data_IF_165264903300
#
_entry.id   IF_165264903300
#
_cell.length_a   1.000
_cell.length_b   1.000
_cell.length_c   1.000
_cell.angle_alpha   90.00
_cell.angle_beta   90.00
_cell.angle_gamma   90.00
#
_symmetry.space_group_name_H-M   'P 1'
#
loop_
_entity.id
_entity.type
_entity.pdbx_description
1 polymer ?
#
# COMPACT_ATOMS: atom_id res chain seq x y z
N UNK A 1 -18.06 -4.71 29.13
CA UNK A 1 -17.41 -5.80 27.46
C UNK A 1 -18.53 -5.36 26.59
N UNK A 2 -18.16 -5.26 25.29
CA UNK A 2 -19.00 -5.14 24.13
C UNK A 2 -19.64 -6.73 23.98
N UNK A 3 -20.86 -6.56 23.66
CA UNK A 3 -21.29 -8.15 23.07
C UNK A 3 -21.00 -8.66 22.23
N UNK A 4 -21.11 -9.73 22.10
CA UNK A 4 -20.98 -10.87 20.74
C UNK A 4 -21.51 -9.75 19.63
N UNK A 5 -22.64 -9.32 19.75
CA UNK A 5 -23.79 -9.02 18.91
C UNK A 5 -23.01 -7.78 18.17
N UNK A 6 -22.43 -7.00 19.28
CA UNK A 6 -22.08 -5.53 19.18
C UNK A 6 -20.59 -5.72 18.11
N UNK A 7 -19.86 -6.58 18.78
CA UNK A 7 -18.79 -7.02 17.95
C UNK A 7 -18.94 -7.41 16.35
N UNK A 8 -19.77 -7.82 16.16
CA UNK A 8 -20.40 -8.93 15.29
C UNK A 8 -20.98 -7.92 14.24
N UNK A 9 -21.65 -6.85 14.23
CA UNK A 9 -21.79 -5.47 13.87
C UNK A 9 -21.21 -4.68 13.40
N UNK A 10 -20.03 -4.59 14.69
CA UNK A 10 -18.67 -3.76 14.19
C UNK A 10 -17.66 -3.94 13.24
N UNK A 11 -17.75 -5.53 13.12
CA UNK A 11 -17.04 -6.13 12.42
C UNK A 11 -17.61 -6.35 10.86
N UNK A 12 -18.56 -5.72 10.71
CA UNK A 12 -19.79 -6.13 8.95
C UNK A 12 -18.47 -5.23 8.07
N UNK A 13 -18.48 -6.20 7.06
CA UNK A 13 -17.44 -5.35 5.76
C UNK A 13 -18.47 -5.33 4.24
N UNK A 14 -18.35 -4.59 3.29
CA UNK A 14 -18.82 -4.06 2.26
C UNK A 14 -17.89 -4.91 1.21
N UNK A 15 -17.83 -5.58 0.46
CA UNK A 15 -17.04 -5.50 -0.93
C UNK A 15 -16.88 -3.72 -1.12
N UNK A 16 -15.38 -3.36 -1.50
CA UNK A 16 -15.56 -2.31 -2.09
C UNK A 16 -14.31 -2.38 -2.81
N UNK A 17 -14.39 -1.61 -4.42
CA UNK A 17 -13.08 -1.97 -5.05
C UNK A 17 -13.16 -0.10 -5.21
N UNK A 18 -11.55 0.19 -5.14
CA UNK A 18 -11.00 0.99 -5.60
C UNK A 18 -10.19 1.46 -7.09
N UNK A 19 -11.69 2.57 -7.56
CA UNK A 19 -11.47 2.80 -8.56
C UNK A 19 -10.10 3.42 -9.18
N UNK A 20 -9.54 3.01 -9.83
CA UNK A 20 -8.25 3.26 -10.07
C UNK A 20 -8.33 4.31 -11.86
N UNK A 21 -8.13 5.39 -11.86
CA UNK A 21 -7.39 5.95 -12.94
C UNK A 21 -7.15 5.79 -14.21
N UNK A 22 -7.42 5.49 -15.38
CA UNK A 22 -6.42 4.90 -17.01
C UNK A 22 -4.98 5.96 -16.69
N UNK A 23 -4.25 4.59 -16.54
CA UNK A 23 -2.94 5.63 -17.27
C UNK A 23 -2.44 5.60 -18.48
N UNK A 24 -1.82 6.60 -18.87
CA UNK A 24 -1.25 7.42 -20.00
C UNK A 24 -0.34 6.00 -20.80
N UNK A 25 -0.17 5.36 -21.68
CA UNK A 25 0.54 5.18 -22.45
C UNK A 25 1.90 5.23 -22.78
N UNK A 26 2.66 6.62 -22.62
CA UNK A 26 3.56 6.94 -22.87
C UNK A 26 4.42 6.83 -21.56
N UNK A 27 3.20 7.48 -20.46
CA UNK A 27 3.74 7.20 -18.99
C UNK A 27 4.27 5.66 -18.16
N UNK A 28 3.39 4.96 -18.90
CA UNK A 28 3.27 3.61 -18.74
C UNK A 28 4.48 3.09 -19.24
N UNK A 29 5.39 3.75 -20.50
CA UNK A 29 6.59 3.03 -20.72
C UNK A 29 7.50 3.22 -20.05
N UNK A 30 7.62 5.06 -19.35
CA UNK A 30 8.69 5.06 -18.77
C UNK A 30 8.79 4.46 -17.43
N UNK A 31 7.65 4.22 -16.58
CA UNK A 31 7.39 3.19 -15.70
C UNK A 31 7.65 1.68 -16.02
N UNK A 32 7.55 1.27 -16.84
CA UNK A 32 7.79 -0.49 -17.16
C UNK A 32 9.49 -0.35 -17.24
N UNK A 33 9.91 0.73 -18.65
CA UNK A 33 11.16 0.39 -17.95
C UNK A 33 12.31 0.62 -17.27
N UNK A 34 11.95 1.69 -16.31
CA UNK A 34 12.31 1.76 -15.02
C UNK A 34 11.81 0.31 -14.79
N UNK A 35 10.82 -0.05 -13.84
CA UNK A 35 10.37 -1.25 -13.38
C UNK A 35 11.25 -2.34 -13.71
N UNK A 36 11.55 -2.62 -15.20
CA UNK A 36 12.39 -3.81 -15.76
C UNK A 36 13.61 -3.82 -15.11
N UNK A 37 14.29 -2.46 -15.07
CA UNK A 37 15.57 -2.39 -15.07
C UNK A 37 15.61 -2.72 -12.91
N UNK A 38 14.78 -2.21 -12.49
CA UNK A 38 14.50 -2.22 -11.11
C UNK A 38 14.63 -3.53 -10.36
N UNK A 39 13.70 -4.35 -11.01
CA UNK A 39 13.31 -5.52 -10.85
C UNK A 39 14.73 -6.83 -10.99
N UNK A 40 15.30 -6.49 -12.11
CA UNK A 40 16.70 -6.95 -12.67
C UNK A 40 17.61 -6.89 -11.73
N UNK A 41 17.85 -6.13 -10.96
CA UNK A 41 19.06 -5.25 -10.38
C UNK A 41 18.43 -5.50 -9.02
N UNK A 42 17.57 -6.09 -8.62
CA UNK A 42 17.01 -6.04 -6.53
C UNK A 42 17.68 -7.65 -6.31
N UNK A 43 17.98 -8.76 -7.38
CA UNK A 43 19.01 -9.88 -6.77
C UNK A 43 20.48 -9.56 -6.57
N UNK A 44 21.01 -9.06 -7.53
CA UNK A 44 22.63 -8.44 -7.66
C UNK A 44 22.99 -7.60 -6.53
N UNK A 45 21.83 -6.03 -6.58
CA UNK A 45 21.94 -5.55 -6.04
C UNK A 45 22.11 -5.19 -4.42
N UNK A 46 22.52 -3.76 -4.02
CA UNK A 46 22.74 -3.80 -2.23
C UNK A 46 21.77 -2.75 -2.08
N UNK A 47 21.34 -2.06 -1.12
CA UNK A 47 20.87 -0.56 -0.75
C UNK A 47 22.06 0.06 -0.73
N UNK A 48 21.73 1.23 -0.71
CA UNK A 48 22.50 2.73 -1.22
C UNK A 48 23.60 1.87 -2.28
N UNK A 49 23.64 1.18 -3.19
CA UNK A 49 24.76 0.95 -4.27
C UNK A 49 24.56 2.33 -5.08
N UNK A 50 23.65 3.34 -5.42
CA UNK A 50 23.34 3.75 -6.41
C UNK A 50 22.67 3.68 -7.51
N UNK A 51 22.77 2.56 -8.04
CA UNK A 51 21.63 2.12 -9.14
C UNK A 51 20.43 2.47 -9.53
N UNK A 52 19.55 2.45 -8.36
CA UNK A 52 18.15 3.10 -8.29
C UNK A 52 18.15 4.33 -8.12
N UNK A 53 19.27 5.58 -8.37
CA UNK A 53 19.52 6.61 -8.09
C UNK A 53 19.40 7.12 -10.12
N UNK A 54 19.63 6.39 -10.47
CA UNK A 54 19.53 6.56 -12.28
C UNK A 54 17.74 6.38 -12.62
N UNK A 55 17.23 5.66 -11.96
CA UNK A 55 15.61 5.44 -11.88
C UNK A 55 15.02 6.00 -11.75
N UNK A 56 15.14 7.16 -10.68
CA UNK A 56 14.25 8.18 -10.17
C UNK A 56 13.94 9.10 -11.26
N UNK A 57 14.68 9.41 -11.96
CA UNK A 57 13.99 10.89 -12.86
C UNK A 57 12.90 9.93 -13.58
N UNK A 58 12.74 8.77 -13.67
CA UNK A 58 11.66 8.26 -14.96
C UNK A 58 10.36 7.72 -13.59
N UNK A 59 10.78 7.29 -12.21
CA UNK A 59 9.90 7.41 -11.54
C UNK A 59 9.28 8.11 -11.47
N UNK A 60 9.87 9.63 -11.37
CA UNK A 60 9.61 11.29 -10.60
C UNK A 60 8.78 11.71 -12.37
N UNK A 61 9.27 11.40 -13.27
CA UNK A 61 8.26 12.11 -14.48
C UNK A 61 7.02 11.47 -14.48
N UNK A 62 7.05 9.78 -14.18
CA UNK A 62 5.61 9.09 -14.09
C UNK A 62 4.90 9.67 -13.21
N UNK A 63 4.84 9.69 -12.12
CA UNK A 63 4.36 9.51 -10.80
C UNK A 63 3.77 11.31 -11.23
N UNK A 64 4.57 12.56 -11.73
CA UNK A 64 3.96 13.78 -12.12
C UNK A 64 2.71 13.54 -13.62
N UNK A 65 3.11 12.78 -13.77
CA UNK A 65 1.93 12.40 -14.87
C UNK A 65 0.92 12.07 -14.59
N UNK A 66 0.45 11.51 -13.42
CA UNK A 66 -0.19 10.84 -12.95
C UNK A 66 -0.44 9.23 -12.81
N UNK A 67 0.50 8.72 -12.98
CA UNK A 67 1.11 6.84 -12.89
C UNK A 67 1.18 6.81 -11.71
N UNK A 68 0.10 6.17 -10.94
CA UNK A 68 0.35 6.08 -9.61
C UNK A 68 0.65 4.87 -9.05
N UNK A 69 1.20 4.00 -9.81
CA UNK A 69 2.06 3.13 -9.88
C UNK A 69 3.48 3.38 -9.56
N UNK A 70 4.15 4.47 -10.22
CA UNK A 70 5.29 4.77 -10.65
C UNK A 70 5.36 5.81 -9.23
N UNK A 71 4.16 6.30 -8.68
CA UNK A 71 4.48 7.11 -7.52
C UNK A 71 4.44 6.31 -6.35
N UNK A 72 3.69 4.71 -6.44
CA UNK A 72 4.12 3.88 -5.15
C UNK A 72 5.42 3.40 -5.03
N UNK A 73 6.05 2.93 -6.27
CA UNK A 73 7.35 2.77 -6.64
C UNK A 73 8.68 3.75 -5.83
N UNK A 74 8.30 5.12 -6.15
CA UNK A 74 9.60 5.65 -6.12
C UNK A 74 9.25 6.42 -4.58
N UNK A 75 7.87 5.81 -3.98
CA UNK A 75 8.16 5.68 -2.62
C UNK A 75 8.57 5.15 -1.82
N UNK A 76 8.64 3.66 -2.31
CA UNK A 76 9.60 2.51 -1.11
C UNK A 76 10.38 2.87 -1.53
N UNK A 77 11.13 3.51 -3.30
CA UNK A 77 12.74 3.33 -2.91
C UNK A 77 13.03 4.61 -2.15
N UNK A 78 12.96 5.85 -1.66
CA UNK A 78 12.98 6.75 -1.00
C UNK A 78 12.56 6.47 0.20
N UNK A 79 12.27 5.83 0.43
CA UNK A 79 11.68 5.58 2.14
C UNK A 79 11.98 4.22 2.75
N UNK A 80 12.99 3.40 1.89
CA UNK A 80 13.21 2.13 2.45
C UNK A 80 15.18 1.75 2.27
N UNK A 81 15.84 3.07 2.02
CA UNK A 81 16.93 2.99 1.93
C UNK A 81 17.75 2.46 0.62
N UNK A 82 17.44 2.29 -0.43
CA UNK A 82 17.38 2.05 -1.71
C UNK A 82 18.51 3.17 -2.59
N UNK A 83 18.02 4.09 -2.16
CA UNK A 83 18.80 5.20 -2.66
C UNK A 83 19.79 5.85 -2.32
N UNK A 84 20.80 6.98 -2.46
CA UNK A 84 21.50 8.09 -1.87
C UNK A 84 20.95 9.40 -1.70
N UNK A 85 19.66 9.62 -1.81
CA UNK A 85 18.82 10.61 -1.81
C UNK A 85 18.75 11.08 -0.24
N UNK A 86 19.71 11.95 0.01
CA UNK A 86 19.64 12.37 1.88
C UNK A 86 18.18 11.77 2.61
N UNK A 87 18.02 11.77 3.74
CA UNK A 87 16.72 11.12 4.25
C UNK A 87 15.95 12.45 4.23
N UNK A 88 16.22 13.50 5.03
CA UNK A 88 15.42 14.72 4.83
C UNK A 88 14.69 15.31 3.22
N UNK A 89 15.35 15.00 2.46
CA UNK A 89 15.05 15.19 1.13
C UNK A 89 13.76 14.38 0.91
N UNK A 90 14.27 12.92 0.61
CA UNK A 90 13.52 11.73 0.53
C UNK A 90 11.90 11.51 1.57
N UNK A 91 12.23 11.70 2.60
CA UNK A 91 10.89 12.36 3.15
C UNK A 91 10.04 13.14 2.84
N UNK A 92 10.63 14.44 2.42
CA UNK A 92 9.91 15.70 1.79
C UNK A 92 9.39 15.55 0.42
N UNK A 93 9.93 14.58 -0.18
CA UNK A 93 9.60 14.31 -1.68
C UNK A 93 8.62 13.21 -1.33
N UNK A 94 8.28 12.11 -0.08
CA UNK A 94 7.52 11.13 0.07
C UNK A 94 6.04 11.72 0.37
N UNK A 95 6.20 12.78 0.87
CA UNK A 95 5.35 13.28 1.49
C UNK A 95 4.46 13.99 0.58
N UNK A 96 5.14 14.80 -0.91
CA UNK A 96 4.24 14.86 -1.87
C UNK A 96 4.09 14.22 -3.05
N UNK A 97 4.37 13.00 -3.23
CA UNK A 97 3.72 11.73 -3.53
C UNK A 97 3.01 10.88 -2.89
N UNK A 98 2.55 10.86 -1.92
CA UNK A 98 1.72 10.91 -0.55
C UNK A 98 0.31 11.36 -0.84
N UNK A 99 0.42 12.81 -0.92
CA UNK A 99 -0.29 14.02 -1.16
C UNK A 99 -0.88 13.43 -2.64
N UNK A 100 -0.26 13.71 -3.76
CA UNK A 100 -0.51 12.93 -4.82
C UNK A 100 -1.34 11.85 -5.22
N UNK A 101 -1.01 10.95 -4.49
CA UNK A 101 -1.42 9.32 -4.27
C UNK A 101 -2.54 9.52 -3.62
N UNK A 102 -2.79 10.31 -2.51
CA UNK A 102 -4.41 10.42 -1.76
C UNK A 102 -5.28 11.35 -2.48
N UNK A 103 -4.84 12.06 -3.19
CA UNK A 103 -5.63 12.88 -4.39
C UNK A 103 -6.14 11.51 -5.33
N UNK A 104 -5.55 10.53 -5.57
CA UNK A 104 -5.90 9.74 -6.99
C UNK A 104 -6.49 8.12 -6.33
N UNK A 105 -6.23 7.94 -5.30
CA UNK A 105 -6.24 6.35 -4.73
C UNK A 105 -5.99 6.63 -3.15
N UNK A 106 -7.58 7.12 -2.55
CA UNK A 106 -7.15 8.02 -0.72
C UNK A 106 -7.32 5.94 -0.34
N UNK A 107 -7.92 5.41 -0.66
CA UNK A 107 -7.70 3.63 0.11
C UNK A 107 -6.33 3.04 -0.11
N UNK A 108 -5.29 3.43 -1.00
CA UNK A 108 -4.25 2.78 -1.27
C UNK A 108 -3.06 3.98 -0.27
N UNK A 109 -3.56 5.15 -0.72
CA UNK A 109 -2.54 6.04 0.40
C UNK A 109 -3.15 5.73 2.11
N UNK A 110 -3.85 5.43 2.39
CA UNK A 110 -4.32 4.98 3.62
C UNK A 110 -3.54 4.13 4.03
N UNK A 111 -3.10 2.98 2.81
CA UNK A 111 -2.56 1.41 2.99
C UNK A 111 -1.31 2.16 3.29
N UNK A 112 -0.55 3.01 2.85
CA UNK A 112 0.83 2.90 2.63
C UNK A 112 1.07 4.18 3.91
N UNK A 113 0.28 4.96 4.41
CA UNK A 113 0.59 5.60 5.88
C UNK A 113 0.24 4.51 7.26
N UNK A 114 -0.23 3.67 6.77
CA UNK A 114 -0.66 2.69 7.94
C UNK A 114 1.34 1.50 8.20
N UNK A 115 1.66 1.34 6.67
CA UNK A 115 3.03 1.23 6.85
C UNK A 115 4.28 2.08 7.12
N UNK A 116 3.87 3.23 6.77
CA UNK A 116 5.13 4.59 7.38
C UNK A 116 4.77 4.92 8.75
N UNK A 117 3.49 4.11 9.92
CA UNK A 117 3.23 4.12 11.15
C UNK A 117 4.07 2.83 11.47
N UNK A 118 3.76 1.67 11.02
CA UNK A 118 4.40 0.92 11.65
C UNK A 118 5.83 0.79 11.48
N UNK A 119 6.39 1.42 10.57
CA UNK A 119 7.93 1.93 10.32
C UNK A 119 8.80 2.78 11.13
N UNK A 120 7.84 3.88 11.56
CA UNK A 120 8.25 5.29 12.61
C UNK A 120 8.78 6.05 10.95
N UNK A 121 8.36 5.99 9.96
CA UNK A 121 8.76 7.09 8.45
C UNK A 121 8.12 8.23 8.67
N UNK A 122 8.41 8.81 8.58
CA UNK A 122 8.02 10.38 8.46
C UNK A 122 6.85 10.81 9.69
N UNK A 123 6.20 9.93 10.24
CA UNK A 123 5.00 10.31 10.85
C UNK A 123 4.68 10.14 12.22
N UNK A 124 4.73 11.01 13.03
CA UNK A 124 3.91 10.60 14.22
C UNK A 124 3.02 10.45 14.79
N UNK A 125 2.06 9.29 15.47
CA UNK A 125 0.56 8.85 15.34
C UNK A 125 0.63 7.87 16.54
N UNK A 126 -0.76 8.16 17.36
CA UNK A 126 -0.81 7.58 18.27
C UNK A 126 -0.19 5.34 18.29
N UNK A 127 0.37 4.92 19.22
CA UNK A 127 0.24 3.75 19.31
C UNK A 127 -1.12 2.67 18.75
N UNK A 128 -0.06 1.66 17.96
CA UNK A 128 -1.50 0.87 17.42
C UNK A 128 -2.61 1.74 16.59
N UNK A 129 -2.38 2.90 16.26
CA UNK A 129 -2.77 3.47 15.03
C UNK A 129 -2.90 2.74 13.49
N UNK A 130 -1.94 2.11 13.74
CA UNK A 130 -2.51 1.83 12.41
C UNK A 130 -2.72 0.35 11.40
N UNK A 131 -3.89 -0.02 12.50
CA UNK A 131 -4.77 -1.14 12.29
C UNK A 131 -6.02 0.02 12.15
N UNK A 132 -5.84 0.88 12.83
CA UNK A 132 -7.51 2.10 12.24
C UNK A 132 -7.10 2.28 10.75
N UNK A 133 -6.74 2.71 10.33
CA UNK A 133 -5.44 2.84 8.91
C UNK A 133 -5.71 1.70 7.88
N UNK A 134 -5.21 0.79 8.61
CA UNK A 134 -5.83 -0.80 7.83
C UNK A 134 -7.28 -0.95 7.61
N UNK A 135 -8.10 -1.02 8.17
CA UNK A 135 -9.39 -0.98 8.37
C UNK A 135 -9.46 -0.05 7.59
N UNK A 136 -9.62 1.25 7.58
CA UNK A 136 -10.27 2.24 6.89
C UNK A 136 -9.79 2.35 5.21
N UNK A 137 -8.64 1.74 4.97
CA UNK A 137 -8.01 1.47 3.78
C UNK A 137 -8.85 0.01 3.06
N UNK A 138 -9.21 -0.91 3.72
CA UNK A 138 -10.09 -1.89 2.79
C UNK A 138 -11.37 -1.96 3.16
N UNK A 139 -11.82 -1.15 4.01
CA UNK A 139 -13.49 -0.40 3.64
C UNK A 139 -13.32 0.65 2.44
N UNK A 140 -12.45 1.42 2.34
CA UNK A 140 -12.41 1.83 1.08
C UNK A 140 -12.06 1.33 -0.32
N UNK A 141 -11.59 0.12 -0.17
CA UNK A 141 -11.64 -0.64 -1.48
C UNK A 141 -9.93 -0.91 -1.52
N UNK A 142 -8.75 -0.68 -0.88
CA UNK A 142 -7.38 -0.79 -0.99
C UNK A 142 -7.64 -2.23 -1.21
N UNK A 143 -6.91 -2.87 -2.37
CA UNK A 143 -6.89 -4.26 -2.51
C UNK A 143 -6.00 -4.94 -1.32
N UNK A 144 -4.71 -4.06 -1.29
CA UNK A 144 -3.56 -4.45 -0.02
C UNK A 144 -4.16 -4.23 0.90
N UNK A 145 -4.67 -3.67 1.19
CA UNK A 145 -5.49 -3.53 2.72
C UNK A 145 -6.85 -4.44 3.49
N UNK A 146 -7.41 -4.83 2.23
CA UNK A 146 -8.05 -5.97 2.45
C UNK A 146 -7.43 -7.53 2.36
N UNK A 147 -6.55 -7.81 1.73
CA UNK A 147 -5.84 -8.78 1.54
C UNK A 147 -4.44 -9.17 3.48
N UNK A 148 -4.37 -7.47 3.51
CA UNK A 148 -3.91 -8.13 5.04
C UNK A 148 -4.53 -7.74 6.37
N UNK A 149 -5.91 -7.31 6.38
CA UNK A 149 -7.11 -7.18 6.92
C UNK A 149 -7.67 -8.41 6.81
N UNK A 150 -7.66 -9.26 6.22
CA UNK A 150 -8.21 -10.39 6.17
C UNK A 150 -6.70 -11.30 7.30
N UNK A 151 -5.68 -11.50 6.50
CA UNK A 151 -5.04 -12.40 7.34
C UNK A 151 -5.16 -11.58 8.75
N UNK A 152 -4.66 -10.34 9.22
CA UNK A 152 -5.06 -10.08 10.63
C UNK A 152 -5.62 -10.49 11.31
N UNK A 153 -7.30 -10.61 10.58
CA UNK A 153 -8.37 -11.42 11.33
C UNK A 153 -8.27 -12.94 11.82
N UNK A 154 -7.67 -13.32 10.71
CA UNK A 154 -7.41 -15.21 10.72
C UNK A 154 -6.11 -15.50 12.01
N UNK A 155 -5.29 -14.67 12.11
CA UNK A 155 -4.14 -14.85 12.99
C UNK A 155 -4.59 -14.32 14.62
N UNK A 156 -6.05 -14.22 14.94
CA UNK A 156 -6.54 -13.83 16.13
C UNK A 156 -6.59 -14.80 16.65
N UNK A 157 -6.12 -14.95 18.10
CA UNK A 157 -6.47 -16.17 18.65
C UNK A 157 -7.67 -15.93 19.87
N UNK A 158 -9.33 -16.39 19.52
CA UNK A 158 -10.60 -15.95 19.73
C UNK A 158 -11.10 -17.27 19.52
N UNK A 159 -11.14 -18.58 20.35
CA UNK A 159 -12.34 -19.52 19.80
C UNK A 159 -13.88 -19.25 19.93
N UNK A 160 -14.39 -18.61 20.71
CA UNK A 160 -15.58 -17.86 20.65
C UNK A 160 -16.12 -17.72 19.12
N UNK A 161 -15.37 -16.30 18.44
CA UNK A 161 -14.98 -16.05 17.55
C UNK A 161 -14.89 -16.47 15.94
N UNK A 162 -14.58 -18.16 16.09
CA UNK A 162 -13.35 -18.38 15.20
C UNK A 162 -14.03 -18.18 14.10
N UNK A 163 -15.29 -18.95 13.98
CA UNK A 163 -16.19 -19.49 12.84
C UNK A 163 -17.11 -17.80 12.27
N UNK A 164 -17.05 -17.00 12.64
CA UNK A 164 -17.36 -15.98 12.29
C UNK A 164 -16.40 -15.09 11.87
N UNK A 165 -14.59 -15.00 12.27
CA UNK A 165 -13.74 -14.64 11.50
C UNK A 165 -13.38 -15.75 10.23
N UNK A 166 -13.43 -16.82 10.42
CA UNK A 166 -12.88 -17.53 9.20
C UNK A 166 -14.18 -17.08 8.06
N UNK A 167 -15.18 -16.57 8.60
CA UNK A 167 -16.30 -16.28 7.04
C UNK A 167 -16.08 -14.80 7.07
N UNK A 168 -15.75 -13.60 7.97
CA UNK A 168 -15.52 -12.53 7.32
C UNK A 168 -13.88 -12.68 6.47
N UNK A 169 -13.03 -13.49 7.16
CA UNK A 169 -11.80 -13.19 6.03
C UNK A 169 -11.80 -13.90 5.15
N UNK A 170 -12.88 -15.08 4.59
CA UNK A 170 -12.92 -15.58 3.44
C UNK A 170 -13.63 -14.53 2.55
N UNK A 171 -14.40 -13.74 3.19
CA UNK A 171 -15.41 -12.57 2.11
C UNK A 171 -14.48 -11.43 1.88
N UNK A 172 -13.35 -11.32 2.77
CA UNK A 172 -13.04 -10.22 2.82
C UNK A 172 -11.73 -10.61 1.70
N UNK A 173 -11.15 -11.83 1.86
CA UNK A 173 -10.00 -12.42 0.92
C UNK A 173 -10.92 -12.33 -0.28
N UNK A 174 -11.70 -12.67 -0.75
CA UNK A 174 -12.62 -13.00 -2.35
C UNK A 174 -12.69 -11.42 -3.02
N UNK A 175 -12.90 -10.44 -1.95
CA UNK A 175 -13.21 -9.01 -2.36
C UNK A 175 -11.93 -8.35 -2.83
N UNK A 176 -10.91 -8.82 -2.07
CA UNK A 176 -9.38 -8.55 -2.43
C UNK A 176 -9.05 -9.29 -4.00
N UNK A 177 -9.33 -10.68 -3.80
CA UNK A 177 -8.92 -11.15 -5.04
C UNK A 177 -9.48 -10.96 -6.49
N UNK A 178 -11.21 -10.50 -6.57
CA UNK A 178 -11.85 -9.84 -7.39
C UNK A 178 -10.81 -8.85 -8.50
N UNK A 179 -10.48 -7.72 -7.36
CA UNK A 179 -9.68 -6.42 -7.72
C UNK A 179 -8.37 -7.23 -8.34
N UNK A 180 -8.27 -7.98 -8.30
CA UNK A 180 -6.36 -8.88 -8.42
C UNK A 180 -6.78 -9.02 -10.62
N UNK A 181 -6.11 -8.69 -11.48
CA UNK A 181 -5.17 -9.08 -12.61
C UNK A 181 -4.22 -10.02 -12.66
N UNK A 182 -3.97 -11.40 -11.57
CA UNK A 182 -3.38 -12.36 -11.85
C UNK A 182 -1.77 -11.83 -11.90
N UNK A 183 -1.72 -10.61 -10.92
CA UNK A 183 -0.22 -10.41 -11.00
C UNK A 183 0.40 -9.84 -9.85
N UNK A 184 0.48 -10.63 -8.90
CA UNK A 184 1.29 -10.53 -8.00
C UNK A 184 2.63 -10.76 -8.57
N UNK A 185 3.87 -9.57 -8.51
CA UNK A 185 5.39 -9.78 -8.66
C UNK A 185 5.47 -7.99 -8.51
#
# INVERSE_FOLDING_TARGET
MKTIEEIKKNLEFTCVHEKRPPLSEETQQLYNYALHRDLNHMWPGQRGDGFWDELLPYYRIAAANGDYKANIRLQFLLSDGWTKVPDIEAETEVHKLYKMLHKQLPATAYYLLKGYIEDGYGVSAPPDSELAFLRKAADMGSREAQYVLAEKIAWVDDEPTREFRLDLMRKIHQCASEQGQGLLL
#
